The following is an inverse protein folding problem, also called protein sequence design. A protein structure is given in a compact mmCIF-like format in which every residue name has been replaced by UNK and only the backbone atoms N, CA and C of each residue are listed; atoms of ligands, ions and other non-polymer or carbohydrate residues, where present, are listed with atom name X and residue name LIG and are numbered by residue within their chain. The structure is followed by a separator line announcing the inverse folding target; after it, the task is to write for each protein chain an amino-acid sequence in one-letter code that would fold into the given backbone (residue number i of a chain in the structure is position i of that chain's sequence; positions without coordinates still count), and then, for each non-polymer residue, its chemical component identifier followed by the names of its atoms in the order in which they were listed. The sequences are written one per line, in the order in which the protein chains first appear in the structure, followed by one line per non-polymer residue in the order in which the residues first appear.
data_IF_566988001614
#
_entry.id   IF_566988001614
#
_cell.length_a   1.000
_cell.length_b   1.000
_cell.length_c   1.000
_cell.angle_alpha   90.00
_cell.angle_beta   90.00
_cell.angle_gamma   90.00
#
_symmetry.space_group_name_H-M   'P 1'
#
loop_
_entity.id
_entity.type
_entity.pdbx_description
1 polymer ?
#
# COMPACT_ATOMS: atom_id res chain seq x y z
N UNK A 1 -39.73 55.79 -18.22
CA UNK A 1 -40.34 54.65 -19.51
C UNK A 1 -39.86 53.49 -19.54
N UNK A 2 -40.71 52.73 -19.42
CA UNK A 2 -40.17 50.97 -19.23
C UNK A 2 -40.75 50.62 -20.37
N UNK A 3 -39.31 50.06 -21.87
CA UNK A 3 -39.78 49.42 -22.78
C UNK A 3 -39.93 48.15 -22.66
N UNK A 4 -40.86 47.19 -23.08
CA UNK A 4 -41.67 45.87 -23.06
C UNK A 4 -40.45 45.25 -23.52
N UNK A 5 -39.29 44.83 -24.14
CA UNK A 5 -38.42 44.07 -24.30
C UNK A 5 -38.91 42.87 -24.46
N UNK A 6 -39.70 42.17 -25.94
CA UNK A 6 -40.58 41.31 -26.38
C UNK A 6 -39.35 39.95 -26.41
N UNK A 7 -39.62 39.34 -25.52
CA UNK A 7 -38.55 37.96 -25.52
C UNK A 7 -38.64 37.33 -26.77
N UNK A 8 -38.15 37.13 -27.98
CA UNK A 8 -37.92 36.57 -28.95
C UNK A 8 -37.88 35.08 -29.35
N UNK A 9 -38.49 34.52 -29.24
CA UNK A 9 -37.98 32.92 -29.59
C UNK A 9 -36.94 32.21 -29.95
N UNK A 10 -36.11 33.40 -30.57
CA UNK A 10 -34.88 33.08 -31.45
C UNK A 10 -33.78 33.25 -30.12
N UNK A 11 -33.87 34.26 -29.20
CA UNK A 11 -33.18 34.68 -28.16
C UNK A 11 -33.26 33.76 -27.34
N UNK A 12 -34.46 33.27 -26.81
CA UNK A 12 -34.20 32.31 -26.02
C UNK A 12 -33.83 30.90 -26.10
N UNK A 13 -33.83 30.68 -27.41
CA UNK A 13 -33.01 29.74 -28.05
C UNK A 13 -31.17 29.90 -28.00
N UNK A 14 -31.03 31.02 -28.01
CA UNK A 14 -29.83 31.23 -28.11
C UNK A 14 -29.20 31.35 -26.22
N UNK A 15 -29.88 31.87 -25.73
CA UNK A 15 -29.77 31.51 -23.90
C UNK A 15 -29.60 30.30 -23.75
N UNK A 16 -30.80 29.20 -24.11
CA UNK A 16 -30.63 27.75 -23.74
C UNK A 16 -29.71 27.30 -24.09
N UNK A 17 -28.83 27.51 -25.89
CA UNK A 17 -27.29 27.00 -25.49
C UNK A 17 -26.65 27.39 -25.33
N UNK A 18 -26.23 28.56 -24.82
CA UNK A 18 -24.91 29.48 -24.02
C UNK A 18 -24.78 28.61 -23.25
N UNK A 19 -25.93 28.52 -22.46
CA UNK A 19 -26.21 28.26 -20.68
C UNK A 19 -25.59 26.18 -21.20
N UNK A 20 -26.18 25.94 -22.28
CA UNK A 20 -25.62 24.19 -22.38
C UNK A 20 -24.17 24.12 -22.86
N UNK A 21 -24.12 25.11 -23.75
CA UNK A 21 -22.23 25.14 -23.56
C UNK A 21 -21.20 25.31 -22.75
N UNK A 22 -21.81 26.45 -22.02
CA UNK A 22 -20.99 27.26 -20.55
C UNK A 22 -21.13 26.14 -19.45
N UNK A 23 -22.23 25.04 -19.17
CA UNK A 23 -22.47 24.37 -18.85
C UNK A 23 -21.42 22.60 -19.29
N UNK A 24 -21.19 22.38 -19.90
CA UNK A 24 -20.39 21.37 -20.94
C UNK A 24 -18.84 21.96 -20.68
N UNK A 25 -18.57 23.07 -20.90
CA UNK A 25 -17.03 23.37 -20.74
C UNK A 25 -16.80 23.67 -18.87
N UNK A 26 -17.78 24.00 -18.11
CA UNK A 26 -17.35 24.19 -16.84
C UNK A 26 -17.61 22.42 -16.34
N UNK A 27 -18.14 21.31 -17.07
CA UNK A 27 -18.30 20.67 -16.09
C UNK A 27 -16.86 19.77 -16.55
N UNK A 28 -16.76 20.23 -18.16
CA UNK A 28 -14.94 19.58 -18.47
C UNK A 28 -13.75 20.20 -17.47
N UNK A 29 -13.98 21.10 -17.66
CA UNK A 29 -12.84 22.35 -16.86
C UNK A 29 -12.47 21.87 -15.46
N UNK A 30 -13.71 21.62 -14.84
CA UNK A 30 -13.46 21.23 -13.53
C UNK A 30 -13.19 19.31 -13.35
N UNK A 31 -13.55 18.69 -14.26
CA UNK A 31 -13.15 17.26 -14.12
C UNK A 31 -11.61 17.38 -14.39
N UNK A 32 -10.99 18.22 -15.60
CA UNK A 32 -9.92 18.05 -15.71
C UNK A 32 -8.64 18.87 -15.03
N UNK A 33 -9.35 19.97 -13.58
CA UNK A 33 -8.47 20.13 -13.42
C UNK A 33 -8.50 19.27 -11.37
N UNK A 34 -9.45 18.33 -11.36
CA UNK A 34 -9.08 17.51 -10.20
C UNK A 34 -8.65 15.83 -10.86
N UNK A 35 -8.19 16.11 -12.12
CA UNK A 35 -7.45 14.98 -12.08
C UNK A 35 -6.27 15.65 -12.31
N UNK A 36 -5.59 17.09 -12.69
CA UNK A 36 -4.74 17.22 -12.74
C UNK A 36 -3.91 17.91 -11.45
N UNK A 37 -4.88 18.41 -10.48
CA UNK A 37 -3.92 18.82 -8.91
C UNK A 37 -4.12 17.85 -7.81
N UNK A 38 -4.40 16.40 -8.15
CA UNK A 38 -3.69 15.52 -7.20
C UNK A 38 -2.32 14.86 -7.81
N UNK A 39 -1.51 15.01 -7.30
CA UNK A 39 -0.09 14.60 -7.19
C UNK A 39 -0.20 13.32 -6.59
N UNK A 40 -0.91 12.65 -5.79
CA UNK A 40 -0.58 12.09 -4.83
C UNK A 40 -1.69 10.67 -5.56
N UNK A 41 -2.44 11.05 -6.68
CA UNK A 41 -3.25 9.95 -7.20
C UNK A 41 -1.79 8.69 -7.83
N UNK A 42 -1.09 9.31 -8.37
CA UNK A 42 -0.08 8.30 -9.22
C UNK A 42 0.76 7.65 -8.15
N UNK A 43 1.29 8.02 -6.91
CA UNK A 43 1.94 7.30 -6.12
C UNK A 43 1.04 6.67 -5.36
N UNK A 44 -0.42 6.63 -5.07
CA UNK A 44 -1.22 5.82 -4.97
C UNK A 44 -1.04 4.54 -6.16
N UNK A 45 -1.18 5.23 -7.31
CA UNK A 45 -1.41 3.75 -8.16
C UNK A 45 0.19 2.67 -8.26
N UNK A 46 1.04 3.57 -7.90
CA UNK A 46 1.98 2.87 -8.03
C UNK A 46 2.21 1.76 -6.76
N UNK A 47 1.83 2.39 -5.54
CA UNK A 47 1.60 1.74 -4.22
C UNK A 47 0.89 0.48 -4.30
N UNK A 48 -0.42 0.62 -4.99
CA UNK A 48 -1.21 -0.49 -5.52
C UNK A 48 -0.78 -1.96 -5.98
N UNK A 49 0.09 -1.16 -7.41
CA UNK A 49 0.74 -2.09 -8.41
C UNK A 49 1.67 -2.74 -7.73
N UNK A 50 2.21 -2.06 -6.72
CA UNK A 50 3.80 -2.83 -5.82
C UNK A 50 3.17 -4.19 -4.80
N UNK A 51 1.96 -3.52 -4.05
CA UNK A 51 0.91 -4.03 -3.31
C UNK A 51 0.91 -5.37 -4.23
N UNK A 52 -0.02 -5.44 -5.40
CA UNK A 52 -1.18 -6.66 -5.96
C UNK A 52 0.30 -7.27 -6.24
N UNK A 53 1.62 -7.26 -6.58
CA UNK A 53 2.77 -8.00 -7.24
C UNK A 53 3.03 -8.57 -6.10
N UNK A 54 3.07 -7.88 -5.02
CA UNK A 54 4.06 -8.86 -3.51
C UNK A 54 2.91 -9.69 -2.99
N UNK A 55 1.54 -9.57 -3.13
CA UNK A 55 0.75 -10.22 -2.86
C UNK A 55 0.60 -11.60 -3.78
N UNK A 56 0.98 -11.44 -5.20
CA UNK A 56 0.91 -12.18 -6.19
C UNK A 56 2.21 -13.12 -5.68
N UNK A 57 2.94 -12.82 -5.50
CA UNK A 57 4.29 -13.51 -5.11
C UNK A 57 4.14 -14.52 -3.58
N UNK A 58 3.56 -14.09 -2.70
CA UNK A 58 3.27 -14.39 -1.38
C UNK A 58 2.24 -16.11 -1.70
N UNK A 59 1.53 -16.16 -2.77
CA UNK A 59 0.87 -17.86 -2.58
C UNK A 59 0.05 -17.14 -3.35
N UNK A 60 -0.74 -18.76 -4.08
CA UNK A 60 -2.00 -18.88 -4.28
C UNK A 60 -3.07 -18.85 -3.31
N UNK A 61 -3.01 -19.21 -2.16
CA UNK A 61 -3.60 -19.21 -1.00
C UNK A 61 -4.39 -18.47 -0.66
N UNK A 62 -3.39 -16.92 -1.19
CA UNK A 62 -4.22 -15.33 -0.42
C UNK A 62 -5.14 -14.99 -1.52
N UNK A 63 -5.85 -15.18 -1.11
CA UNK A 63 -7.59 -14.94 -2.03
C UNK A 63 -7.42 -13.90 -2.41
N UNK A 64 -7.61 -13.45 -4.33
CA UNK A 64 -7.74 -12.09 -5.32
C UNK A 64 -8.98 -11.58 -4.28
N UNK A 65 -9.70 -11.59 -3.24
CA UNK A 65 -10.87 -11.25 -2.90
C UNK A 65 -10.15 -10.91 -1.57
N UNK A 66 -9.13 -11.18 -0.54
CA UNK A 66 -8.31 -10.15 0.22
C UNK A 66 -7.94 -8.88 -0.23
N UNK A 67 -7.83 -8.70 -1.48
CA UNK A 67 -6.39 -8.12 -2.12
C UNK A 67 -7.41 -6.52 -2.57
N UNK A 68 -9.16 -7.43 -3.20
CA UNK A 68 -9.69 -6.29 -3.34
C UNK A 68 -10.81 -5.93 -1.82
N UNK A 69 -10.35 -6.48 -1.00
CA UNK A 69 -10.98 -5.30 0.48
C UNK A 69 -10.00 -4.80 1.14
N UNK A 70 -8.79 -4.34 0.72
CA UNK A 70 -8.00 -3.79 1.36
C UNK A 70 -8.35 -2.30 1.54
N UNK A 71 -8.02 -1.92 2.97
CA UNK A 71 -8.30 -0.18 3.02
C UNK A 71 -7.42 0.73 2.57
N UNK A 72 -7.13 2.03 2.32
CA UNK A 72 -5.84 2.43 1.52
C UNK A 72 -4.81 2.34 2.21
N UNK A 73 -5.26 2.55 3.49
CA UNK A 73 -3.99 2.34 4.79
C UNK A 73 -3.08 0.92 4.41
N UNK A 74 -4.00 -0.08 4.87
CA UNK A 74 -4.02 -1.53 4.49
C UNK A 74 -2.58 -1.99 3.04
N UNK A 75 -3.27 -1.29 2.00
CA UNK A 75 -2.75 -1.17 0.61
C UNK A 75 -1.27 -0.47 0.81
N UNK A 76 -1.29 0.45 1.50
CA UNK A 76 0.50 1.14 1.74
C UNK A 76 1.33 0.05 2.12
N UNK A 77 0.43 -0.24 3.53
CA UNK A 77 1.33 -1.46 4.30
C UNK A 77 1.83 -2.51 3.49
N UNK A 78 1.02 -3.18 2.84
CA UNK A 78 1.09 -3.97 2.16
C UNK A 78 2.35 -3.73 0.31
N UNK A 79 2.86 -2.39 0.05
CA UNK A 79 3.50 -2.31 -0.55
C UNK A 79 4.83 -1.82 -0.46
N UNK A 80 4.90 -2.31 1.25
CA UNK A 80 5.99 -2.53 2.06
C UNK A 80 6.26 -3.65 2.83
N UNK A 81 5.57 -4.74 2.05
CA UNK A 81 6.15 -6.38 2.47
C UNK A 81 7.26 -6.36 1.86
N UNK A 82 8.10 -7.62 2.66
CA UNK A 82 9.31 -7.78 2.32
C UNK A 82 8.89 -9.48 1.47
N UNK A 83 8.97 -10.26 0.47
CA UNK A 83 9.00 -11.44 -0.05
C UNK A 83 10.41 -12.35 0.85
N UNK A 84 10.53 -13.80 0.90
CA UNK A 84 11.49 -13.90 1.43
C UNK A 84 12.68 -14.42 0.44
N UNK A 85 11.88 -14.53 -1.00
CA UNK A 85 13.19 -14.58 -2.05
C UNK A 85 13.89 -13.08 -2.06
N UNK A 86 13.42 -12.16 -1.47
CA UNK A 86 14.31 -10.73 -1.93
C UNK A 86 15.33 -10.82 -0.85
N UNK A 87 15.53 -11.59 -0.03
CA UNK A 87 16.32 -11.96 1.48
C UNK A 87 17.65 -12.87 1.29
N UNK A 88 18.91 -11.94 0.76
CA UNK A 88 19.86 -13.03 0.49
C UNK A 88 20.93 -13.15 1.24
N UNK A 89 20.13 -13.42 2.68
CA UNK A 89 21.08 -13.28 3.74
C UNK A 89 20.71 -14.78 4.38
N UNK A 90 21.54 -15.92 5.04
CA UNK A 90 20.85 -17.12 5.61
C UNK A 90 21.67 -17.18 6.68
N UNK A 91 20.47 -18.23 7.75
CA UNK A 91 21.19 -17.92 9.11
C UNK A 91 23.01 -17.76 9.48
N UNK A 92 23.51 -18.49 8.02
CA UNK A 92 24.95 -19.44 8.28
C UNK A 92 25.76 -18.37 7.56
N UNK A 93 24.92 -16.87 6.91
CA UNK A 93 26.28 -15.96 6.89
C UNK A 93 26.05 -15.33 8.29
N UNK A 94 26.06 -15.60 9.38
CA UNK A 94 26.01 -14.55 10.50
C UNK A 94 26.59 -15.77 11.25
N UNK A 95 28.49 -15.44 11.22
CA UNK A 95 29.59 -15.83 12.11
C UNK A 95 29.58 -15.25 14.18
N UNK A 96 29.60 -16.43 14.53
CA UNK A 96 29.77 -15.84 16.06
C UNK A 96 28.48 -15.84 16.42
N UNK A 97 27.76 -16.01 16.20
CA UNK A 97 26.55 -15.64 16.55
C UNK A 97 25.32 -16.58 16.94
N UNK A 98 25.60 -17.89 16.69
CA UNK A 98 24.86 -19.17 16.89
C UNK A 98 24.24 -19.48 17.24
N UNK A 99 24.68 -19.47 18.99
CA UNK A 99 23.98 -19.53 20.47
C UNK A 99 22.50 -18.59 20.07
N UNK A 100 22.29 -17.46 20.02
CA UNK A 100 21.49 -16.37 20.02
C UNK A 100 20.64 -16.99 18.51
N UNK A 101 21.02 -17.02 17.75
CA UNK A 101 20.03 -17.44 16.36
C UNK A 101 19.38 -18.84 17.07
N UNK A 102 20.31 -19.52 17.17
CA UNK A 102 19.54 -20.73 18.19
C UNK A 102 17.84 -20.85 18.80
N UNK A 103 18.38 -19.60 19.44
CA UNK A 103 17.90 -19.33 20.64
C UNK A 103 16.56 -18.28 20.33
N UNK A 104 16.59 -17.34 19.43
CA UNK A 104 15.88 -16.76 18.34
C UNK A 104 14.79 -17.91 17.42
N UNK A 105 15.29 -18.99 16.91
CA UNK A 105 14.57 -19.66 16.28
C UNK A 105 13.61 -21.00 17.01
N UNK A 106 13.79 -21.21 18.44
CA UNK A 106 13.15 -21.84 18.99
C UNK A 106 12.19 -20.81 19.75
N UNK A 107 12.27 -19.45 20.30
CA UNK A 107 11.69 -18.96 20.50
C UNK A 107 10.77 -18.24 20.30
N UNK A 108 10.74 -17.70 18.74
CA UNK A 108 9.90 -16.79 17.84
C UNK A 108 9.88 -17.53 16.56
N UNK A 109 10.67 -18.18 16.08
CA UNK A 109 10.20 -18.50 14.82
C UNK A 109 9.05 -20.40 14.33
N UNK A 110 9.57 -20.74 15.49
CA UNK A 110 8.94 -22.14 16.08
C UNK A 110 7.38 -21.96 16.56
N UNK A 111 7.33 -20.72 17.23
CA UNK A 111 5.72 -20.43 17.36
C UNK A 111 4.69 -20.03 16.50
N UNK A 112 5.85 -18.88 15.89
CA UNK A 112 5.02 -18.61 14.91
C UNK A 112 4.76 -19.05 13.33
N UNK A 113 5.83 -20.24 13.38
CA UNK A 113 5.33 -21.21 11.96
C UNK A 113 4.13 -22.30 12.19
N UNK A 114 4.67 -22.59 13.76
CA UNK A 114 3.29 -24.28 14.32
C UNK A 114 2.04 -23.10 15.04
N UNK A 115 1.64 -22.22 15.12
CA UNK A 115 0.79 -21.66 15.39
C UNK A 115 -0.72 -22.92 16.09
N UNK A 116 -0.57 -23.86 15.12
CA UNK A 116 -2.13 -24.54 15.27
C UNK A 116 -1.48 -25.73 16.81
N UNK A 117 -0.26 -26.34 17.01
CA UNK A 117 0.63 -26.84 17.97
C UNK A 117 0.04 -26.32 19.02
N UNK A 118 0.25 -24.83 19.42
CA UNK A 118 0.73 -23.67 20.16
C UNK A 118 -0.45 -22.94 20.99
N UNK A 119 -1.67 -23.02 20.29
CA UNK A 119 -2.62 -22.43 20.09
C UNK A 119 -4.01 -22.28 21.67
N UNK A 120 -3.41 -23.69 22.38
CA UNK A 120 -3.86 -24.07 23.72
C UNK A 120 -3.11 -23.75 24.97
N UNK A 121 -1.80 -23.18 24.34
CA UNK A 121 -1.10 -23.84 25.90
C UNK A 121 -0.42 -21.66 26.19
N UNK A 122 -1.09 -21.49 27.36
CA UNK A 122 -0.56 -20.14 28.01
C UNK A 122 1.23 -19.65 28.06
N UNK A 123 1.83 -21.28 27.94
CA UNK A 123 3.23 -21.23 28.39
C UNK A 123 3.72 -21.06 27.40
N UNK A 124 3.39 -21.48 26.12
CA UNK A 124 4.30 -21.27 24.51
C UNK A 124 3.91 -20.56 23.72
N UNK A 125 3.69 -18.56 24.02
CA UNK A 125 3.46 -18.17 23.15
C UNK A 125 4.21 -16.88 23.07
N UNK A 126 4.92 -16.89 21.24
CA UNK A 126 5.97 -15.71 21.10
C UNK A 126 6.00 -14.34 21.63
N UNK A 127 6.94 -14.19 21.97
CA UNK A 127 7.49 -12.90 22.98
C UNK A 127 6.78 -11.93 21.40
N UNK A 128 6.64 -10.97 22.22
CA UNK A 128 5.53 -9.44 21.54
C UNK A 128 6.77 -8.53 20.90
N UNK A 129 7.70 -9.09 21.19
CA UNK A 129 8.93 -8.40 20.51
C UNK A 129 10.38 -8.61 20.99
N UNK A 130 11.13 -8.58 20.23
CA UNK A 130 12.85 -8.89 20.57
C UNK A 130 13.67 -7.62 20.14
N UNK A 131 14.45 -7.16 21.05
CA UNK A 131 15.28 -6.04 21.01
C UNK A 131 16.61 -6.79 20.83
N UNK A 132 17.17 -6.61 19.65
CA UNK A 132 18.65 -7.05 19.06
C UNK A 132 19.47 -5.90 19.39
N UNK A 133 20.32 -5.69 20.45
CA UNK A 133 21.14 -4.81 20.95
C UNK A 133 22.52 -5.10 20.62
N UNK A 134 23.94 -4.25 20.45
CA UNK A 134 25.28 -4.60 20.15
C UNK A 134 25.58 -2.82 20.09
N UNK A 135 27.00 -3.10 20.77
CA UNK A 135 27.94 -2.33 20.18
C UNK A 135 27.85 -2.10 18.91
N UNK A 136 27.76 -0.65 18.18
CA UNK A 136 28.49 0.09 16.94
C UNK A 136 29.54 -0.79 16.41
N UNK A 137 29.59 -1.48 15.63
CA UNK A 137 30.48 -2.36 15.14
C UNK A 137 30.58 -2.22 13.44
N UNK A 138 31.66 -1.30 13.39
CA UNK A 138 32.63 -1.48 11.97
C UNK A 138 31.98 -2.12 10.71
N UNK A 139 30.94 -2.52 10.27
CA UNK A 139 30.35 -3.09 8.67
C UNK A 139 29.74 -2.34 8.30
N UNK A 140 29.71 -1.04 8.17
CA UNK A 140 28.87 -0.01 7.21
C UNK A 140 28.37 -1.05 5.56
N UNK A 141 27.12 -1.15 5.70
CA UNK A 141 26.83 -2.07 4.31
C UNK A 141 27.52 -1.38 2.59
N UNK A 142 28.57 -1.84 2.97
CA UNK A 142 29.06 -1.45 1.78
C UNK A 142 30.49 -2.27 1.09
N UNK A 143 29.47 -3.33 0.85
CA UNK A 143 30.32 -4.67 -0.02
C UNK A 143 29.49 -5.74 0.18
N UNK A 144 28.26 -5.87 -0.32
CA UNK A 144 28.13 -7.03 -1.38
C UNK A 144 27.78 -6.53 -2.76
N UNK A 145 28.67 -7.10 -3.40
CA UNK A 145 28.10 -7.13 -5.21
C UNK A 145 27.25 -7.49 -5.79
#
# INVERSE_FOLDING_TARGET
MSGSSSITRNEVVQFVLRISLVSIVTYYSAKWLMKNLDPTNKSKKKAIEKAEDILRKLGPNIKRQAVTNLNDYELVIASHLVVPENISVSWDSIAGLDHVCQEIKESLVFPVCHRDMFSGSALYQAPKGVLLYGPPGKGGWRGFP
#
